data_IF_700079528374
#
_entry.id   IF_700079528374
#
_cell.length_a   1.000
_cell.length_b   1.000
_cell.length_c   1.000
_cell.angle_alpha   90.00
_cell.angle_beta   90.00
_cell.angle_gamma   90.00
#
_symmetry.space_group_name_H-M   'P 1'
#
loop_
_entity.id
_entity.type
_entity.pdbx_description
1 polymer ?
#
# COMPACT_ATOMS: atom_id res chain seq x y z
N UNK A 1 -6.37 -2.70 0.03
CA UNK A 1 -7.00 -1.67 -0.30
C UNK A 1 -8.27 -2.49 -0.31
N UNK A 2 -8.32 -4.19 -0.46
CA UNK A 2 -9.83 -4.56 -0.46
C UNK A 2 -10.37 -4.60 1.24
N UNK A 3 -9.39 -4.97 1.81
CA UNK A 3 -9.67 -5.11 3.48
C UNK A 3 -10.63 -4.07 4.20
N UNK A 4 -9.62 -2.71 3.64
CA UNK A 4 -10.09 -1.30 4.36
C UNK A 4 -11.56 -0.45 3.64
N UNK A 5 -11.54 -1.45 2.05
CA UNK A 5 -12.88 -1.20 1.72
C UNK A 5 -14.20 -2.25 1.94
N UNK A 6 -13.72 -3.06 2.61
CA UNK A 6 -14.91 -3.95 3.26
C UNK A 6 -14.99 -3.44 4.98
N UNK A 7 -13.66 -3.04 5.17
CA UNK A 7 -14.18 -2.71 6.90
C UNK A 7 -14.80 -1.55 6.85
N UNK A 8 -14.88 -0.20 5.53
CA UNK A 8 -15.58 1.23 5.83
C UNK A 8 -16.79 0.77 5.24
N UNK A 9 -17.33 -0.06 4.08
CA UNK A 9 -18.71 -0.37 4.32
C UNK A 9 -19.63 -0.89 5.48
N UNK A 10 -18.61 -1.37 6.80
CA UNK A 10 -19.36 -1.81 7.29
C UNK A 10 -19.48 -0.93 8.74
N UNK A 11 -18.88 0.10 8.58
CA UNK A 11 -18.65 1.26 9.30
C UNK A 11 -19.63 2.13 9.58
N UNK A 12 -19.95 3.12 10.48
CA UNK A 12 -21.41 3.59 10.27
C UNK A 12 -21.07 4.84 9.24
N UNK A 13 -22.03 5.59 8.96
CA UNK A 13 -22.29 6.26 7.81
C UNK A 13 -21.74 7.68 8.45
N UNK A 14 -21.75 7.82 9.62
CA UNK A 14 -21.12 9.72 10.19
C UNK A 14 -19.40 9.28 10.20
N UNK A 15 -19.11 8.22 10.22
CA UNK A 15 -17.54 8.48 10.41
C UNK A 15 -16.91 8.00 9.26
N UNK A 16 -17.60 7.85 8.04
CA UNK A 16 -17.05 6.77 6.53
C UNK A 16 -16.47 8.03 6.12
N UNK A 17 -17.36 9.16 5.83
CA UNK A 17 -16.36 10.07 5.06
C UNK A 17 -15.01 10.82 5.60
N UNK A 18 -14.58 11.62 6.79
CA UNK A 18 -13.16 11.21 7.43
C UNK A 18 -12.01 10.30 7.06
N UNK A 19 -13.19 8.65 7.35
CA UNK A 19 -11.77 8.02 7.20
C UNK A 19 -11.91 6.95 5.82
N UNK A 20 -12.56 7.82 4.39
CA UNK A 20 -12.16 7.75 3.28
C UNK A 20 -11.12 8.64 2.74
N UNK A 21 -11.51 9.77 3.30
CA UNK A 21 -10.37 11.02 2.93
C UNK A 21 -8.88 10.53 3.36
N UNK A 22 -8.95 10.62 4.78
CA UNK A 22 -7.59 9.61 5.68
C UNK A 22 -6.93 8.50 4.78
N UNK A 23 -7.73 8.18 4.32
CA UNK A 23 -7.54 6.42 3.22
C UNK A 23 -7.08 7.02 2.13
N UNK A 24 -7.57 7.68 1.41
CA UNK A 24 -7.07 8.31 -0.08
C UNK A 24 -5.59 9.49 -0.05
N UNK A 25 -5.13 10.18 1.22
CA UNK A 25 -4.50 10.94 1.89
C UNK A 25 -2.88 10.57 0.85
N UNK A 26 -2.18 9.51 1.21
CA UNK A 26 -1.24 9.01 0.65
C UNK A 26 -0.81 9.07 -1.29
N UNK A 27 -2.48 9.03 -1.37
CA UNK A 27 -2.22 8.97 -2.97
C UNK A 27 -2.11 10.56 -3.50
N UNK A 28 -2.49 11.95 -2.70
CA UNK A 28 -1.85 13.22 -2.75
C UNK A 28 -0.20 13.33 -2.77
N UNK A 29 0.70 12.72 -2.00
CA UNK A 29 1.76 12.93 -1.97
C UNK A 29 2.15 12.41 -3.76
N UNK A 30 3.36 12.94 -4.19
CA UNK A 30 3.97 12.64 -5.36
C UNK A 30 4.94 11.26 -4.79
N UNK A 31 5.10 10.36 -5.49
CA UNK A 31 5.85 8.68 -5.17
C UNK A 31 7.24 9.50 -4.45
N UNK A 32 8.30 10.70 -5.69
CA UNK A 32 9.12 10.92 -5.42
C UNK A 32 9.17 11.85 -3.71
N UNK A 33 8.53 12.67 -3.52
CA UNK A 33 8.56 13.55 -2.32
C UNK A 33 7.96 12.52 -1.25
N UNK A 34 7.12 11.89 -1.48
CA UNK A 34 6.71 10.71 -0.16
C UNK A 34 7.86 9.86 -0.07
N UNK A 35 8.70 9.49 -0.58
CA UNK A 35 10.10 8.54 -0.71
C UNK A 35 11.36 9.30 -0.05
N UNK A 36 11.35 10.50 -0.92
CA UNK A 36 12.53 11.47 0.21
C UNK A 36 12.14 11.72 1.61
N UNK A 37 10.85 12.50 1.95
CA UNK A 37 10.37 12.64 3.26
C UNK A 37 10.67 10.70 4.13
N UNK A 38 9.92 10.07 3.56
CA UNK A 38 10.29 8.89 4.43
C UNK A 38 11.38 8.58 4.51
N UNK A 39 12.71 8.74 3.67
CA UNK A 39 14.27 8.42 3.79
C UNK A 39 14.55 9.21 4.92
N UNK A 40 14.06 10.49 4.73
CA UNK A 40 14.12 11.71 6.21
C UNK A 40 13.89 10.99 7.74
N UNK A 41 12.82 10.51 7.34
CA UNK A 41 12.17 9.64 8.71
C UNK A 41 12.85 8.79 9.32
N UNK A 42 13.40 7.84 8.29
CA UNK A 42 14.02 6.57 9.20
C UNK A 42 15.62 7.09 9.14
N UNK A 43 15.58 7.49 8.99
CA UNK A 43 17.48 8.41 9.46
C UNK A 43 17.38 8.35 11.04
N UNK A 44 19.03 7.69 11.11
CA UNK A 44 19.41 8.05 12.64
C UNK A 44 18.57 8.94 13.46
N UNK A 45 18.36 10.14 13.26
CA UNK A 45 17.99 11.50 13.62
C UNK A 45 16.69 11.59 13.47
N UNK A 46 16.14 10.69 12.18
CA UNK A 46 14.74 11.15 12.53
C UNK A 46 13.88 10.45 12.99
N UNK A 47 12.38 10.89 13.15
CA UNK A 47 11.59 10.39 13.98
C UNK A 47 11.41 8.96 14.03
N UNK A 48 11.18 8.26 12.93
CA UNK A 48 10.83 6.91 12.98
C UNK A 48 12.34 6.24 13.63
N UNK A 49 13.31 6.73 12.94
CA UNK A 49 15.21 5.98 13.00
C UNK A 49 15.55 6.04 14.31
N UNK A 50 14.97 7.18 15.08
CA UNK A 50 15.19 7.41 16.17
C UNK A 50 14.52 6.51 17.74
N UNK A 51 12.88 6.54 17.36
CA UNK A 51 12.42 5.52 18.26
C UNK A 51 12.30 4.64 17.81
N UNK A 52 12.49 3.67 16.89
CA UNK A 52 13.33 2.25 16.17
C UNK A 52 14.72 2.37 17.45
N UNK A 53 15.43 2.76 17.20
CA UNK A 53 17.04 2.79 18.01
C UNK A 53 17.00 2.98 19.09
N UNK A 54 15.89 3.78 20.39
CA UNK A 54 15.27 3.57 21.14
C UNK A 54 14.64 2.14 21.86
N UNK A 55 13.99 1.82 21.00
CA UNK A 55 13.09 0.63 21.01
C UNK A 55 13.96 -0.57 21.25
N UNK A 56 14.83 -0.77 20.53
CA UNK A 56 15.58 -1.62 20.58
C UNK A 56 17.33 -1.49 21.23
N UNK A 57 17.42 -0.51 21.88
CA UNK A 57 18.13 -0.11 22.43
C UNK A 57 19.42 -0.57 21.94
N UNK A 58 19.74 -0.30 20.96
CA UNK A 58 20.76 -0.24 19.55
C UNK A 58 21.02 1.17 19.14
N UNK A 59 21.65 2.35 19.52
CA UNK A 59 22.25 3.51 19.01
C UNK A 59 22.80 3.58 17.48
N UNK A 60 23.58 2.19 17.38
CA UNK A 60 24.09 1.82 15.93
C UNK A 60 23.23 1.61 14.75
N UNK A 61 21.75 0.98 15.09
CA UNK A 61 20.90 0.28 14.76
C UNK A 61 20.60 1.64 13.26
N UNK A 62 20.82 1.67 12.20
CA UNK A 62 20.48 2.41 10.68
C UNK A 62 19.70 1.36 10.01
N UNK A 63 18.43 1.79 9.71
CA UNK A 63 17.61 1.08 9.25
C UNK A 63 18.00 1.23 7.08
N UNK A 64 18.97 2.37 7.06
CA UNK A 64 19.64 2.68 5.98
C UNK A 64 21.06 1.62 5.76
N UNK A 65 21.18 1.17 6.75
CA UNK A 65 22.63 0.59 6.42
C UNK A 65 22.57 -1.29 5.73
N UNK A 66 21.29 -1.90 6.58
CA UNK A 66 20.30 -3.10 6.20
C UNK A 66 20.34 -3.03 5.11
N UNK A 67 20.58 -4.06 3.84
CA UNK A 67 19.92 -4.02 2.92
C UNK A 67 18.65 -4.45 3.17
N UNK A 68 18.43 -5.62 4.01
CA UNK A 68 17.15 -6.02 3.87
C UNK A 68 16.20 -4.68 4.79
N UNK A 69 16.95 -4.26 5.93
CA UNK A 69 15.83 -3.02 6.26
C UNK A 69 15.62 -2.25 5.64
N UNK A 70 16.23 -1.68 4.82
CA UNK A 70 16.01 -0.87 3.46
C UNK A 70 14.63 -1.97 2.78
N UNK A 71 14.86 -3.05 2.32
CA UNK A 71 13.79 -3.44 1.10
C UNK A 71 12.26 -3.72 2.02
N UNK A 72 12.27 -3.86 2.91
CA UNK A 72 11.15 -3.76 4.18
C UNK A 72 10.77 -2.88 4.30
N UNK A 73 11.33 -1.18 4.33
CA UNK A 73 10.84 -0.12 4.60
C UNK A 73 10.36 0.41 2.98
N UNK A 74 11.19 -0.13 2.01
CA UNK A 74 10.52 0.55 1.09
C UNK A 74 9.04 -0.16 0.01
N UNK A 75 9.24 -1.43 0.68
CA UNK A 75 7.69 -2.25 0.64
C UNK A 75 6.88 -1.97 1.22
N UNK A 76 6.80 -1.53 2.91
CA UNK A 76 5.93 -0.90 3.48
C UNK A 76 5.37 0.13 3.06
N UNK A 77 6.34 0.92 2.11
CA UNK A 77 6.09 2.26 2.00
C UNK A 77 5.19 1.77 0.42
N UNK A 78 5.31 0.98 -0.61
CA UNK A 78 4.95 0.90 -1.60
C UNK A 78 3.26 0.51 -1.36
N UNK A 79 3.06 -0.45 -0.46
CA UNK A 79 1.94 -0.63 0.40
C UNK A 79 1.08 0.33 1.00
N UNK A 80 1.75 1.35 1.65
CA UNK A 80 0.58 2.61 2.16
C UNK A 80 0.60 3.82 1.03
N UNK A 81 1.80 3.71 0.14
CA UNK A 81 0.95 4.70 -1.13
C UNK A 81 0.54 4.58 -2.21
N UNK A 82 0.03 2.53 -2.66
CA UNK A 82 -0.55 2.30 -3.63
C UNK A 82 -1.78 1.54 -2.94
N UNK A 83 -1.99 1.44 -1.58
CA UNK A 83 -3.63 1.38 -0.76
C UNK A 83 -4.68 1.87 -1.20
N UNK A 84 -4.48 3.15 -1.41
CA UNK A 84 -5.43 4.26 -1.89
C UNK A 84 -6.37 3.76 -3.10
N UNK A 85 -5.67 3.56 -4.45
CA UNK A 85 -5.47 3.22 -5.52
C UNK A 85 -6.74 2.27 -5.49
N UNK A 86 -5.82 1.42 -5.32
CA UNK A 86 -6.80 -0.15 -4.90
C UNK A 86 -8.31 0.00 -3.97
N UNK A 87 -7.95 0.91 -2.83
CA UNK A 87 -9.34 1.25 -1.94
C UNK A 87 -10.33 1.60 -2.35
N UNK A 88 -10.38 2.50 -3.16
CA UNK A 88 -11.01 3.88 -4.26
C UNK A 88 -12.12 2.36 -4.91
N UNK A 89 -11.35 2.26 -6.16
CA UNK A 89 -12.04 0.83 -6.93
C UNK A 89 -12.80 -0.14 -6.52
N UNK A 90 -11.81 -0.84 -5.09
CA UNK A 90 -12.91 -1.83 -4.51
C UNK A 90 -14.47 -1.25 -3.37
N UNK A 91 -13.99 -0.04 -3.28
CA UNK A 91 -15.17 0.64 -2.50
C UNK A 91 -16.47 0.98 -3.56
N UNK A 92 -16.04 1.33 -4.37
CA UNK A 92 -16.62 1.81 -5.70
C UNK A 92 -17.38 0.29 -6.24
N UNK A 93 -16.18 -0.83 -6.76
CA UNK A 93 -17.59 -2.02 -7.19
C UNK A 93 -18.00 -2.79 -6.19
N UNK A 94 -17.55 -2.52 -4.51
CA UNK A 94 -18.89 -2.86 -3.65
C UNK A 94 -20.08 -2.45 -2.92
N UNK A 95 -20.14 -1.41 -3.85
CA UNK A 95 -21.32 -0.57 -4.44
C UNK A 95 -22.62 -1.07 -5.43
N UNK A 96 -21.69 -1.67 -6.34
CA UNK A 96 -22.58 -2.34 -7.18
C UNK A 96 -22.78 -3.54 -6.79
N UNK A 97 -22.74 -4.57 -5.92
CA UNK A 97 -23.34 -5.31 -5.55
C UNK A 97 -24.78 -5.54 -5.29
N UNK A 98 -25.56 -6.15 -6.11
CA UNK A 98 -27.19 -6.32 -5.56
C UNK A 98 -27.25 -6.82 -4.46
N UNK A 99 -28.21 -6.19 -3.66
CA UNK A 99 -28.51 -6.57 -2.30
C UNK A 99 -29.28 -7.68 -2.31
N UNK A 100 -30.21 -7.62 -3.31
CA UNK A 100 -30.91 -9.06 -3.48
C UNK A 100 -30.53 -10.54 -3.06
N UNK A 101 -29.27 -10.97 -3.77
CA UNK A 101 -28.56 -12.25 -2.95
C UNK A 101 -27.88 -11.99 -1.69
N UNK A 102 -27.65 -10.99 -1.36
CA UNK A 102 -27.12 -10.71 0.06
C UNK A 102 -28.31 -11.18 0.94
N UNK A 103 -29.39 -10.36 0.61
CA UNK A 103 -30.60 -10.97 1.52
C UNK A 103 -30.75 -12.06 1.96
N UNK A 104 -31.13 -12.59 0.49
CA UNK A 104 -31.96 -14.03 0.59
C UNK A 104 -30.43 -15.01 1.18
N UNK A 105 -28.76 -14.80 0.74
CA UNK A 105 -28.26 -15.48 1.93
C UNK A 105 -28.60 -15.13 3.31
N UNK A 106 -28.83 -14.06 3.65
CA UNK A 106 -28.74 -13.75 5.42
C UNK A 106 -30.56 -14.82 5.67
N UNK A 107 -31.48 -14.81 4.94
CA UNK A 107 -32.55 -15.46 4.77
C UNK A 107 -31.69 -16.86 5.58
N UNK A 108 -31.37 -17.83 4.50
CA UNK A 108 -30.68 -18.80 4.34
C UNK A 108 -29.58 -19.07 5.25
N UNK A 109 -29.50 -17.96 6.42
CA UNK A 109 -28.43 -18.64 7.34
C UNK A 109 -27.00 -18.18 6.80
N UNK A 110 -26.53 -18.01 6.03
CA UNK A 110 -25.33 -17.65 5.57
C UNK A 110 -24.61 -16.38 6.64
N UNK A 111 -23.56 -17.38 6.94
CA UNK A 111 -22.49 -16.12 7.64
C UNK A 111 -21.82 -14.88 7.10
N UNK A 112 -21.11 -14.14 7.35
CA UNK A 112 -20.64 -13.22 7.04
C UNK A 112 -19.80 -13.20 5.60
N UNK A 113 -18.74 -14.23 6.26
CA UNK A 113 -17.85 -15.06 5.30
C UNK A 113 -17.77 -15.52 4.00
N UNK A 114 -19.18 -16.42 4.34
CA UNK A 114 -19.90 -17.42 2.77
C UNK A 114 -20.15 -16.20 2.39
N UNK A 115 -21.08 -14.90 2.23
CA UNK A 115 -21.27 -14.33 1.57
C UNK A 115 -20.58 -13.19 1.07
N UNK A 116 -19.28 -13.11 1.27
CA UNK A 116 -18.29 -12.53 0.72
C UNK A 116 -17.64 -13.25 -0.40
N UNK A 117 -17.40 -14.86 0.35
CA UNK A 117 -17.08 -15.34 -0.37
C UNK A 117 -17.07 -15.98 -1.95
N UNK A 118 -18.75 -15.93 -1.65
CA UNK A 118 -19.73 -16.93 -2.78
C UNK A 118 -20.59 -16.01 -3.36
N UNK A 119 -21.15 -14.37 -2.63
CA UNK A 119 -21.68 -13.47 -3.42
C UNK A 119 -20.71 -12.15 -4.23
N UNK A 120 -20.43 -11.78 -2.90
CA UNK A 120 -19.78 -10.54 -3.33
C UNK A 120 -17.95 -10.82 -3.96
N UNK A 121 -17.63 -11.62 -3.80
CA UNK A 121 -16.45 -12.05 -4.75
C UNK A 121 -15.98 -12.27 -5.86
N UNK A 122 -17.17 -13.52 -6.58
CA UNK A 122 -17.29 -13.64 -8.03
C UNK A 122 -18.13 -12.14 -8.47
N UNK A 123 -19.09 -11.40 -7.93
CA UNK A 123 -19.05 -10.08 -8.67
C UNK A 123 -17.88 -9.60 -8.97
N UNK A 124 -17.32 -9.18 -7.88
CA UNK A 124 -16.10 -7.81 -8.07
C UNK A 124 -14.95 -8.89 -8.75
N UNK A 125 -14.71 -10.23 -9.01
CA UNK A 125 -13.54 -10.60 -9.63
C UNK A 125 -13.09 -9.86 -10.73
N UNK A 126 -14.05 -9.17 -11.82
CA UNK A 126 -13.21 -8.63 -13.00
C UNK A 126 -12.10 -7.48 -12.59
N UNK A 127 -13.17 -6.30 -11.31
CA UNK A 127 -12.08 -5.51 -10.98
C UNK A 127 -11.18 -5.65 -10.03
N UNK A 128 -11.08 -7.38 -9.53
CA UNK A 128 -10.11 -7.51 -8.32
C UNK A 128 -8.83 -8.01 -9.72
N UNK A 129 -9.44 -8.23 -10.70
CA UNK A 129 -8.33 -8.48 -11.97
C UNK A 129 -7.78 -7.47 -12.64
N UNK A 130 -8.06 -6.59 -12.70
CA UNK A 130 -8.11 -5.14 -13.55
C UNK A 130 -6.96 -4.10 -12.27
N UNK A 131 -6.93 -4.59 -11.06
CA UNK A 131 -6.41 -4.00 -9.95
C UNK A 131 -5.14 -4.50 -9.97
N UNK A 132 -5.03 -5.80 -10.02
CA UNK A 132 -4.16 -6.32 -9.90
C UNK A 132 -3.16 -6.61 -11.37
N UNK A 133 -3.69 -5.97 -12.35
CA UNK A 133 -3.12 -6.20 -13.59
C UNK A 133 -1.91 -4.37 -13.71
N UNK A 134 -2.92 -3.47 -13.02
CA UNK A 134 -2.14 -2.16 -12.74
C UNK A 134 -1.26 -2.31 -11.49
N UNK A 135 -1.38 -2.95 -10.55
CA UNK A 135 -0.46 -2.81 -9.55
C UNK A 135 0.73 -3.30 -9.80
N UNK A 136 0.19 -4.57 -10.97
CA UNK A 136 1.56 -5.61 -11.57
C UNK A 136 2.50 -4.25 -12.20
N UNK A 137 1.51 -3.55 -13.12
CA UNK A 137 2.09 -2.70 -14.18
C UNK A 137 2.70 -1.51 -13.60
N UNK A 138 2.44 -0.87 -12.42
CA UNK A 138 2.85 -0.08 -11.25
C UNK A 138 4.32 -0.19 -10.85
N UNK A 139 4.06 -1.67 -10.67
CA UNK A 139 5.18 -2.29 -9.82
C UNK A 139 6.98 -2.73 -10.47
N UNK A 140 6.50 -2.49 -11.98
CA UNK A 140 7.48 -2.46 -12.53
C UNK A 140 8.09 -1.15 -13.00
N UNK A 141 7.74 0.35 -11.99
CA UNK A 141 7.82 1.58 -12.51
C UNK A 141 8.67 1.90 -11.14
N UNK A 142 9.07 0.98 -10.52
CA UNK A 142 9.44 1.56 -9.01
C UNK A 142 10.82 1.67 -9.13
N UNK A 143 10.97 3.04 -9.64
CA UNK A 143 12.20 3.82 -10.00
C UNK A 143 12.19 4.71 -8.96
N UNK A 144 11.18 5.28 -8.91
CA UNK A 144 11.27 6.98 -8.07
C UNK A 144 11.63 6.43 -6.89
N UNK A 145 10.90 5.83 -6.08
CA UNK A 145 11.52 5.23 -4.55
C UNK A 145 12.63 4.61 -4.76
N UNK A 146 13.23 4.33 -5.41
CA UNK A 146 14.47 3.23 -5.23
C UNK A 146 15.83 4.52 -5.43
N UNK A 147 15.38 5.89 -6.29
CA UNK A 147 16.30 6.47 -6.52
C UNK A 147 16.53 7.65 -4.83
N UNK A 148 15.01 7.74 -4.33
CA UNK A 148 15.00 8.46 -2.96
C UNK A 148 16.25 7.69 -1.62
N UNK A 149 16.32 6.23 -1.66
CA UNK A 149 16.53 5.41 -1.13
C UNK A 149 18.01 5.14 -1.79
N UNK A 150 18.36 5.42 -3.44
CA UNK A 150 19.88 5.07 -4.08
C UNK A 150 21.01 6.00 -3.34
N UNK A 151 20.99 7.34 -3.38
CA UNK A 151 21.64 8.30 -3.21
C UNK A 151 22.86 7.69 -2.68
N UNK A 152 22.66 6.99 -1.62
CA UNK A 152 23.47 6.55 -0.14
C UNK A 152 23.39 5.22 -0.12
N UNK A 153 22.57 4.25 -0.63
CA UNK A 153 21.67 2.92 0.08
C UNK A 153 22.43 1.68 -0.93
N UNK A 154 22.07 0.98 -0.05
CA UNK A 154 22.13 -0.43 -0.58
C UNK A 154 20.53 -1.55 -1.61
N UNK A 155 19.93 -0.68 -1.90
CA UNK A 155 18.88 -0.46 -2.63
C UNK A 155 19.25 -0.41 -4.41
N UNK A 156 19.98 -1.81 -4.86
CA UNK A 156 20.12 -1.70 -6.35
C UNK A 156 18.92 -2.41 -6.79
N UNK A 157 18.17 -1.41 -8.22
CA UNK A 157 17.66 -2.38 -8.76
C UNK A 157 18.30 -2.98 -10.42
N UNK A 158 17.77 -3.72 -11.52
CA UNK A 158 18.23 -3.89 -12.26
C UNK A 158 18.26 -2.57 -13.21
N UNK A 159 17.22 -2.07 -13.12
CA UNK A 159 17.57 -0.19 -14.21
C UNK A 159 18.83 0.34 -14.26
N UNK A 160 19.78 0.15 -12.67
CA UNK A 160 20.33 0.30 -12.88
C UNK A 160 21.86 0.56 -13.67
N UNK A 161 21.76 -0.83 -13.98
CA UNK A 161 22.89 -1.60 -14.55
C UNK A 161 23.72 -0.96 -15.74
N UNK A 162 22.46 -0.41 -16.35
CA UNK A 162 22.59 0.28 -17.80
C UNK A 162 23.16 1.53 -18.09
N UNK A 163 22.62 2.20 -16.63
CA UNK A 163 23.19 3.66 -16.55
C UNK A 163 24.84 4.03 -16.22
N UNK A 164 25.07 3.10 -15.52
CA UNK A 164 26.92 2.89 -15.06
C UNK A 164 27.45 2.07 -16.46
N UNK A 165 27.31 2.56 -17.73
CA UNK A 165 28.89 2.09 -18.47
C UNK A 165 29.54 2.94 -18.75
N UNK A 166 30.80 2.58 -18.28
CA UNK A 166 31.92 3.31 -18.17
C UNK A 166 32.01 3.82 -19.68
N UNK A 167 31.86 5.18 -19.61
CA UNK A 167 32.24 6.30 -20.93
C UNK A 167 33.85 6.22 -21.09
N UNK A 168 34.07 5.23 -21.76
CA UNK A 168 35.67 5.13 -22.24
C UNK A 168 36.00 6.27 -23.05
#
# INVERSE_FOLDING_TARGET
GFIIALSLNAVARKIRGPLIFGTILPMIVTPLVGSLVLFWMIDSQGIIGANIQNLMNDPYLSLKSSKTLTWITIIIYGIWHHSPFAFVVFYAALQTVPQEPIEAAIIDGASRFQRIKHIVLPHIYPVVTFVALISLMDNFRVFEPIIGFSAEGSAQSVSYTHLTLPTR
#
